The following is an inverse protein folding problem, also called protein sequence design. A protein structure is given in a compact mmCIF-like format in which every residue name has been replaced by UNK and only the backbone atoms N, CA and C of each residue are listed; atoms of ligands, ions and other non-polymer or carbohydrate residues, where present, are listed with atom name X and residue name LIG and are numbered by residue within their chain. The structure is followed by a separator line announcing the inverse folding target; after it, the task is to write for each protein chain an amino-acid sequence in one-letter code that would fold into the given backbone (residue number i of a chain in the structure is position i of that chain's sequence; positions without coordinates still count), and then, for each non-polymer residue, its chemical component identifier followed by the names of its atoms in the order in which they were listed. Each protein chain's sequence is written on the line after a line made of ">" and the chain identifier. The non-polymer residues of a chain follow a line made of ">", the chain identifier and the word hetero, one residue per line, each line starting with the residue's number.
data_IF_276822314238
#
_entry.id   IF_276822314238
#
_cell.length_a   1.000
_cell.length_b   1.000
_cell.length_c   1.000
_cell.angle_alpha   90.00
_cell.angle_beta   90.00
_cell.angle_gamma   90.00
#
_symmetry.space_group_name_H-M   'P 1'
#
loop_
_entity.id
_entity.type
_entity.pdbx_description
1 polymer ?
#
# COMPACT_ATOMS: atom_id res chain seq x y z
N UNK A 1 -13.13 -26.72 5.83
CA UNK A 1 -12.14 -25.65 6.31
C UNK A 1 -12.71 -24.56 7.60
N UNK A 2 -11.78 -24.67 8.29
CA UNK A 2 -12.20 -24.65 9.80
C UNK A 2 -12.89 -22.98 9.89
N UNK A 3 -12.99 -22.05 10.67
CA UNK A 3 -13.93 -20.99 10.89
C UNK A 3 -12.44 -19.79 10.17
N UNK A 4 -11.56 -20.18 10.97
CA UNK A 4 -10.66 -18.93 11.06
C UNK A 4 -10.10 -18.83 9.33
N UNK A 5 -10.26 -20.04 8.79
CA UNK A 5 -9.43 -19.98 7.71
C UNK A 5 -10.42 -19.45 6.31
N UNK A 6 -12.16 -19.70 6.64
CA UNK A 6 -13.09 -18.56 6.01
C UNK A 6 -12.92 -17.14 6.14
N UNK A 7 -12.66 -16.67 7.93
CA UNK A 7 -12.71 -15.19 7.76
C UNK A 7 -11.30 -14.72 7.12
N UNK A 8 -9.91 -15.49 6.89
CA UNK A 8 -9.06 -15.00 6.50
C UNK A 8 -9.15 -14.97 4.60
N UNK A 9 -10.08 -15.61 4.25
CA UNK A 9 -10.04 -15.65 2.87
C UNK A 9 -11.54 -14.75 2.48
N UNK A 10 -12.17 -14.25 3.66
CA UNK A 10 -13.39 -13.76 2.91
C UNK A 10 -12.15 -12.09 2.92
N UNK A 11 -11.53 -11.94 3.66
CA UNK A 11 -10.84 -10.47 4.12
C UNK A 11 -9.81 -10.02 3.18
N UNK A 12 -9.31 -11.96 2.89
CA UNK A 12 -8.14 -11.38 1.74
C UNK A 12 -8.63 -11.30 0.46
N UNK A 13 -9.26 -12.37 -0.10
CA UNK A 13 -9.73 -12.33 -1.54
C UNK A 13 -9.68 -10.45 -2.10
N UNK A 14 -11.46 -10.26 -1.11
CA UNK A 14 -11.36 -8.47 -2.02
C UNK A 14 -10.61 -7.96 -2.03
N UNK A 15 -9.23 -7.88 -0.82
CA UNK A 15 -7.90 -7.21 -0.70
C UNK A 15 -7.18 -7.41 -2.08
N UNK A 16 -6.90 -8.46 -2.29
CA UNK A 16 -6.21 -9.43 -3.16
C UNK A 16 -6.86 -8.75 -5.12
N UNK A 17 -8.21 -8.41 -5.04
CA UNK A 17 -8.67 -7.88 -5.89
C UNK A 17 -8.26 -6.62 -6.23
N UNK A 18 -8.90 -5.60 -4.87
CA UNK A 18 -8.18 -4.38 -4.86
C UNK A 18 -7.02 -3.91 -5.28
N UNK A 19 -6.02 -4.22 -5.33
CA UNK A 19 -4.74 -4.53 -5.34
C UNK A 19 -4.29 -4.58 -6.63
N UNK A 20 -4.71 -5.71 -7.23
CA UNK A 20 -4.77 -5.98 -8.82
C UNK A 20 -4.99 -5.13 -9.41
N UNK A 21 -6.39 -4.11 -9.30
CA UNK A 21 -7.08 -3.07 -9.82
C UNK A 21 -6.15 -2.46 -10.23
N UNK A 22 -5.24 -1.22 -9.35
CA UNK A 22 -4.22 -0.30 -9.02
C UNK A 22 -3.83 -0.34 -10.28
N UNK A 23 -2.63 -1.59 -10.89
CA UNK A 23 -1.89 -1.02 -12.38
C UNK A 23 -2.84 -1.15 -13.34
N UNK A 24 -3.60 -1.80 -13.52
CA UNK A 24 -5.07 -1.61 -14.66
C UNK A 24 -5.26 -0.27 -14.64
N UNK A 25 -5.14 0.50 -14.06
CA UNK A 25 -5.66 1.82 -14.11
C UNK A 25 -4.29 2.57 -14.97
N UNK A 26 -3.59 2.57 -14.31
CA UNK A 26 -2.23 3.43 -14.75
C UNK A 26 -1.79 2.82 -16.74
N UNK A 27 -2.40 1.79 -16.79
CA UNK A 27 -2.10 0.99 -18.19
C UNK A 27 -3.41 1.63 -19.44
N UNK A 28 -4.68 1.61 -18.63
CA UNK A 28 -5.62 2.22 -18.67
C UNK A 28 -5.20 3.70 -19.22
N UNK A 29 -4.82 4.49 -18.54
CA UNK A 29 -4.69 5.74 -19.09
C UNK A 29 -3.61 6.26 -19.85
N UNK A 30 -2.44 5.31 -20.03
CA UNK A 30 -1.17 5.04 -21.25
C UNK A 30 -1.97 4.59 -22.13
N UNK A 31 -2.84 3.47 -22.30
CA UNK A 31 -3.58 3.42 -23.27
C UNK A 31 -4.71 4.71 -23.86
N UNK A 32 -4.82 5.08 -23.00
CA UNK A 32 -6.20 6.50 -23.60
C UNK A 32 -4.97 7.58 -24.21
N UNK A 33 -4.02 7.77 -23.81
CA UNK A 33 -3.14 9.23 -23.79
C UNK A 33 -2.26 8.42 -25.51
N UNK A 34 -1.57 7.13 -25.49
CA UNK A 34 -0.86 6.61 -26.77
C UNK A 34 -1.87 7.15 -27.90
N UNK A 35 -3.20 7.08 -27.82
CA UNK A 35 -4.01 7.27 -28.81
C UNK A 35 -4.46 8.58 -29.09
N UNK A 36 -3.64 9.93 -28.63
CA UNK A 36 -3.62 11.13 -28.93
C UNK A 36 -2.35 11.40 -29.74
N UNK A 37 -1.93 10.43 -29.99
CA UNK A 37 -0.72 10.83 -31.71
C UNK A 37 0.30 11.66 -31.23
N UNK A 38 0.81 11.79 -30.03
CA UNK A 38 1.91 12.68 -29.62
C UNK A 38 2.83 11.98 -28.35
N UNK A 39 4.17 11.52 -28.53
CA UNK A 39 4.57 11.00 -27.57
C UNK A 39 5.06 11.69 -26.18
N UNK A 40 5.45 13.09 -26.51
CA UNK A 40 5.07 14.04 -25.09
C UNK A 40 4.50 13.83 -24.14
N UNK A 41 3.02 13.49 -24.38
CA UNK A 41 1.63 13.17 -23.34
C UNK A 41 1.95 11.87 -23.38
N UNK A 42 2.40 10.70 -23.95
CA UNK A 42 2.49 9.37 -22.94
C UNK A 42 3.58 9.36 -21.84
N UNK A 43 4.90 10.75 -21.84
CA UNK A 43 5.62 10.96 -21.27
C UNK A 43 5.47 11.69 -20.02
N UNK A 44 5.10 12.94 -20.31
CA UNK A 44 3.94 13.51 -19.29
C UNK A 44 3.15 12.97 -18.59
N UNK A 45 2.33 11.67 -18.51
CA UNK A 45 1.27 11.41 -17.97
C UNK A 45 2.30 10.27 -16.91
N UNK A 46 3.62 9.66 -17.68
CA UNK A 46 4.61 8.68 -16.96
C UNK A 46 4.47 9.56 -15.48
N UNK A 47 5.36 10.84 -16.03
CA UNK A 47 5.89 11.35 -15.00
C UNK A 47 5.52 12.15 -13.58
N UNK A 48 4.04 12.41 -14.34
CA UNK A 48 2.44 12.53 -13.34
C UNK A 48 2.39 11.94 -12.80
N UNK A 49 1.64 11.23 -13.14
CA UNK A 49 1.49 9.65 -12.24
C UNK A 49 2.31 8.95 -11.04
N UNK A 50 3.67 9.24 -11.43
CA UNK A 50 4.84 8.65 -10.64
C UNK A 50 4.87 9.64 -9.56
N UNK A 51 4.82 11.02 -9.79
CA UNK A 51 4.76 12.06 -8.83
C UNK A 51 3.82 11.68 -7.67
N UNK A 52 2.45 11.89 -8.17
CA UNK A 52 1.42 11.11 -7.27
C UNK A 52 1.84 10.10 -6.78
N UNK A 53 2.14 8.52 -7.42
CA UNK A 53 2.15 7.70 -6.98
C UNK A 53 2.90 7.81 -5.61
N UNK A 54 4.46 8.40 -6.05
CA UNK A 54 5.64 8.37 -4.48
C UNK A 54 4.93 9.06 -3.68
N UNK A 55 3.83 10.48 -3.81
CA UNK A 55 3.45 10.74 -2.65
C UNK A 55 2.52 10.01 -1.84
N UNK A 56 1.43 9.65 -2.59
CA UNK A 56 0.24 8.85 -1.83
C UNK A 56 1.04 7.46 -1.19
N UNK A 57 2.42 7.03 -1.96
CA UNK A 57 2.62 5.95 -1.35
C UNK A 57 3.65 5.76 -0.09
N UNK A 58 4.39 7.15 0.05
CA UNK A 58 5.05 7.75 1.33
C UNK A 58 4.10 7.51 2.78
N UNK A 59 2.35 7.84 2.56
CA UNK A 59 1.15 8.55 2.62
C UNK A 59 -0.04 7.35 3.20
N UNK A 60 0.78 6.50 2.68
CA UNK A 60 -0.15 4.35 3.09
C UNK A 60 -0.22 4.86 4.39
N UNK A 61 0.62 5.11 5.38
CA UNK A 61 0.05 4.91 6.63
C UNK A 61 -0.56 4.81 7.26
N UNK A 62 -1.30 6.43 6.69
CA UNK A 62 -2.64 6.80 7.18
C UNK A 62 -3.39 5.80 7.65
N UNK A 63 -4.04 4.59 6.21
CA UNK A 63 -4.43 3.81 6.55
C UNK A 63 -4.08 2.56 6.84
N UNK A 64 -2.68 2.18 7.19
CA UNK A 64 -2.30 1.30 8.19
C UNK A 64 -2.22 1.71 9.63
N UNK A 65 -2.21 2.53 9.86
CA UNK A 65 -2.40 2.70 11.30
C UNK A 65 -3.78 3.04 11.63
N UNK A 66 -4.98 3.41 11.03
CA UNK A 66 -6.36 3.63 11.18
C UNK A 66 -6.63 2.12 10.85
N UNK A 67 -6.90 1.69 10.29
CA UNK A 67 -6.56 0.15 10.28
C UNK A 67 -6.51 -0.60 11.59
N UNK A 68 -4.99 -0.19 12.19
CA UNK A 68 -4.97 -1.36 13.24
C UNK A 68 -5.56 -0.83 14.29
N UNK A 69 -5.63 0.50 14.94
CA UNK A 69 -6.39 1.16 15.97
C UNK A 69 -7.62 0.40 15.91
N UNK A 70 -8.29 0.88 14.34
CA UNK A 70 -10.08 0.24 14.43
C UNK A 70 -10.21 -0.79 14.93
N UNK A 71 -9.09 -2.12 14.13
CA UNK A 71 -9.32 -3.47 14.66
C UNK A 71 -9.39 -3.69 15.66
N UNK A 72 -8.59 -3.02 16.37
CA UNK A 72 -8.48 -2.73 18.24
C UNK A 72 -9.57 -2.70 18.65
N UNK A 73 -10.00 -1.61 18.38
CA UNK A 73 -11.52 -0.50 19.06
C UNK A 73 -12.39 -1.74 18.78
N UNK A 74 -12.45 -2.34 17.31
CA UNK A 74 -13.47 -3.30 17.22
C UNK A 74 -13.55 -5.01 18.04
N UNK A 75 -12.43 -5.12 18.36
CA UNK A 75 -12.36 -6.34 19.09
C UNK A 75 -12.41 -6.43 20.60
N UNK A 76 -12.29 -5.07 21.08
CA UNK A 76 -12.70 -4.61 22.50
C UNK A 76 -14.14 -4.50 22.75
N UNK A 77 -15.01 -4.35 21.26
CA UNK A 77 -16.28 -4.03 21.53
C UNK A 77 -16.89 -2.29 21.65
N UNK A 78 -15.75 -1.49 21.57
CA UNK A 78 -15.83 -0.36 22.13
C UNK A 78 -15.58 0.70 21.04
N UNK A 79 -17.49 0.92 20.11
CA UNK A 79 -17.65 1.62 18.93
C UNK A 79 -17.03 3.19 19.07
N UNK A 80 -17.42 3.37 19.86
CA UNK A 80 -17.23 5.00 19.89
C UNK A 80 -15.63 5.23 19.61
N UNK A 81 -14.74 4.28 20.14
CA UNK A 81 -13.13 4.21 20.05
C UNK A 81 -12.94 4.43 18.23
N UNK A 82 -13.50 3.08 17.80
CA UNK A 82 -13.53 2.86 16.30
C UNK A 82 -13.97 4.23 15.58
N UNK A 83 -14.98 5.00 16.03
CA UNK A 83 -15.32 6.45 15.06
C UNK A 83 -14.42 7.57 15.16
N UNK A 84 -13.86 7.40 17.01
CA UNK A 84 -12.72 8.35 17.27
C UNK A 84 -11.73 8.44 16.36
N UNK A 85 -11.37 6.80 15.81
CA UNK A 85 -10.18 6.61 15.15
C UNK A 85 -10.65 7.30 13.55
N UNK A 86 -11.55 7.18 12.94
CA UNK A 86 -12.22 7.71 12.03
C UNK A 86 -11.85 9.20 11.96
N UNK A 87 -12.63 9.90 12.26
CA UNK A 87 -12.19 11.02 12.75
C UNK A 87 -11.30 11.75 12.70
N UNK A 88 -10.00 10.93 13.51
CA UNK A 88 -8.75 11.28 13.68
C UNK A 88 -8.14 11.36 11.93
N UNK A 89 -8.18 10.15 11.44
CA UNK A 89 -8.19 9.75 10.35
C UNK A 89 -8.31 10.61 9.10
N UNK A 90 -10.07 10.78 9.19
CA UNK A 90 -10.21 11.67 8.08
C UNK A 90 -9.87 13.41 8.59
N UNK A 91 -9.51 14.22 9.49
CA UNK A 91 -8.74 15.18 9.92
C UNK A 91 -7.35 15.72 9.39
N UNK A 92 -6.69 14.37 9.62
CA UNK A 92 -5.27 14.42 9.14
C UNK A 92 -5.04 13.99 7.76
N UNK A 93 -6.04 13.33 7.12
CA UNK A 93 -5.74 13.00 5.51
C UNK A 93 -6.33 14.20 4.84
N UNK A 94 -7.83 14.80 5.13
CA UNK A 94 -8.10 16.23 4.62
C UNK A 94 -7.08 16.72 4.78
N UNK A 95 -6.96 17.57 5.97
CA UNK A 95 -5.73 18.53 6.65
C UNK A 95 -4.56 18.38 5.47
N UNK A 96 -3.77 16.99 5.48
CA UNK A 96 -2.53 16.80 5.09
C UNK A 96 -2.85 16.97 3.27
N UNK A 97 -3.84 16.45 2.92
CA UNK A 97 -4.41 17.14 1.23
C UNK A 97 -4.55 18.35 0.40
N UNK A 98 -5.14 19.39 1.94
CA UNK A 98 -5.15 20.96 1.64
C UNK A 98 -4.06 21.08 2.07
N UNK A 99 -3.00 20.76 2.81
CA UNK A 99 -1.83 21.32 3.01
C UNK A 99 -0.75 21.41 1.28
N UNK A 100 -1.47 19.76 0.70
CA UNK A 100 -0.31 19.89 -0.57
C UNK A 100 -1.03 20.61 -1.73
N UNK A 101 -2.34 20.83 -1.39
CA UNK A 101 -2.67 21.85 -2.45
C UNK A 101 -2.40 23.78 -2.30
N UNK A 102 -2.06 24.00 -0.71
CA UNK A 102 -1.24 24.97 -0.41
C UNK A 102 0.14 24.96 -1.25
N UNK A 103 0.59 24.07 -0.77
CA UNK A 103 2.15 23.84 -1.00
C UNK A 103 2.52 23.06 -2.37
N UNK A 104 1.52 23.46 -3.40
CA UNK A 104 1.84 22.79 -4.73
C UNK A 104 2.48 23.21 -5.34
N UNK A 105 3.37 24.33 -5.59
CA UNK A 105 3.83 24.94 -6.39
C UNK A 105 5.60 24.37 -5.61
N UNK A 106 5.34 24.35 -4.51
CA UNK A 106 7.05 24.03 -3.84
C UNK A 106 7.54 22.18 -3.91
N UNK A 107 5.94 21.78 -4.09
CA UNK A 107 5.96 20.28 -4.07
C UNK A 107 6.47 19.73 -5.77
N UNK A 108 5.86 20.71 -6.92
CA UNK A 108 5.91 20.45 -8.23
C UNK A 108 7.62 20.45 -8.47
N UNK A 109 8.09 21.86 -7.88
CA UNK A 109 9.32 22.20 -8.15
C UNK A 109 10.64 21.04 -7.31
N UNK A 110 10.24 20.87 -6.64
CA UNK A 110 11.01 19.49 -5.80
C UNK A 110 10.69 18.72 -7.13
N UNK A 111 9.50 17.64 -7.32
CA UNK A 111 9.13 16.83 -8.12
C UNK A 111 9.99 16.63 -9.48
N UNK A 112 9.91 17.42 -10.31
CA UNK A 112 10.33 17.94 -11.54
C UNK A 112 11.77 18.05 -11.27
N UNK A 113 12.11 18.49 -10.30
CA UNK A 113 13.66 18.60 -10.40
C UNK A 113 14.85 17.06 -9.87
N UNK A 114 13.63 16.27 -9.14
CA UNK A 114 14.16 15.37 -8.82
C UNK A 114 13.75 14.10 -10.21
N UNK A 115 13.04 13.95 -10.80
CA UNK A 115 12.64 13.51 -11.86
C UNK A 115 13.37 13.71 -12.98
N UNK A 116 14.39 14.77 -13.23
CA UNK A 116 14.77 15.61 -14.59
C UNK A 116 14.33 15.43 -15.77
N UNK A 117 13.17 15.99 -15.46
CA UNK A 117 11.92 16.41 -16.32
C UNK A 117 12.57 16.81 -17.74
N UNK A 118 11.73 16.23 -18.88
CA UNK A 118 12.12 16.68 -19.95
C UNK A 118 11.68 18.02 -20.57
N UNK A 119 12.48 19.57 -21.10
CA UNK A 119 11.82 20.91 -21.08
C UNK A 119 10.84 20.68 -21.96
N UNK A 120 10.37 19.67 -23.19
CA UNK A 120 9.56 19.62 -24.07
C UNK A 120 8.10 18.63 -23.04
N UNK A 121 8.34 17.78 -22.16
CA UNK A 121 7.08 17.57 -21.36
C UNK A 121 7.04 18.53 -20.09
N UNK A 122 7.65 19.26 -19.82
CA UNK A 122 7.31 19.87 -18.84
C UNK A 122 5.83 21.01 -18.57
N UNK A 123 5.29 21.76 -19.96
CA UNK A 123 4.11 22.47 -19.51
C UNK A 123 3.08 21.31 -19.69
N UNK A 124 3.24 19.72 -20.05
CA UNK A 124 2.12 18.99 -19.86
C UNK A 124 2.03 18.25 -18.27
N UNK A 125 3.07 18.50 -17.86
CA UNK A 125 3.16 17.79 -16.90
C UNK A 125 2.51 18.75 -15.44
N UNK A 126 2.96 20.08 -15.22
CA UNK A 126 2.81 21.26 -14.59
C UNK A 126 0.84 21.32 -15.18
N UNK A 127 0.46 21.23 -16.27
CA UNK A 127 -0.90 20.74 -16.68
C UNK A 127 -1.47 20.17 -16.09
N UNK A 128 -1.00 18.75 -15.72
CA UNK A 128 -1.39 17.48 -14.93
C UNK A 128 -1.40 17.63 -13.80
N UNK A 129 -0.64 18.16 -13.35
CA UNK A 129 0.04 18.21 -11.85
C UNK A 129 -1.29 19.14 -11.09
N UNK A 130 -1.38 20.20 -11.02
CA UNK A 130 -2.44 21.12 -11.32
C UNK A 130 -3.61 21.22 -11.07
N UNK A 131 -4.25 19.91 -11.68
CA UNK A 131 -5.28 19.44 -11.71
C UNK A 131 -5.55 18.54 -10.65
N UNK A 132 -4.84 17.42 -11.15
CA UNK A 132 -4.84 16.26 -10.09
C UNK A 132 -4.45 16.78 -8.25
N UNK A 133 -3.71 17.61 -8.38
CA UNK A 133 -3.14 17.71 -6.79
C UNK A 133 -4.71 18.04 -5.92
N UNK A 134 -5.65 18.65 -6.61
CA UNK A 134 -6.62 18.88 -6.20
C UNK A 134 -7.66 17.83 -5.69
N UNK A 135 -7.26 16.65 -6.06
CA UNK A 135 -7.73 15.54 -5.64
C UNK A 135 -7.50 15.03 -4.17
N UNK A 136 -6.17 15.52 -3.67
CA UNK A 136 -5.46 15.06 -2.87
C UNK A 136 -6.14 14.78 -1.27
N UNK A 137 -7.02 15.83 -0.95
CA UNK A 137 -7.75 15.28 0.13
C UNK A 137 -9.02 14.67 0.19
N UNK A 138 -9.60 14.39 -1.03
CA UNK A 138 -9.93 12.99 -1.58
C UNK A 138 -9.56 11.89 -1.11
N UNK A 139 -8.18 11.53 -1.83
CA UNK A 139 -7.68 10.20 -2.09
C UNK A 139 -6.98 9.96 -0.34
N UNK A 140 -6.34 10.69 0.15
CA UNK A 140 -5.69 10.81 1.51
C UNK A 140 -7.30 10.71 2.57
N UNK A 141 -8.36 10.94 2.30
CA UNK A 141 -9.32 11.17 3.38
C UNK A 141 -9.58 9.44 3.14
N UNK A 142 -9.86 8.99 2.05
CA UNK A 142 -10.24 7.98 1.64
C UNK A 142 -9.24 6.76 1.96
N UNK A 143 -8.01 6.95 1.91
CA UNK A 143 -6.86 6.01 2.55
C UNK A 143 -7.26 5.61 4.70
N UNK A 144 -7.90 6.69 5.02
CA UNK A 144 -8.33 6.97 6.15
C UNK A 144 -9.82 5.95 6.13
N UNK A 145 -10.59 6.47 5.69
CA UNK A 145 -11.98 5.64 5.24
C UNK A 145 -11.43 3.96 4.96
N UNK A 146 -10.43 3.75 3.97
CA UNK A 146 -10.42 2.27 3.54
C UNK A 146 -9.59 1.68 4.82
N UNK A 147 -9.05 2.29 5.68
CA UNK A 147 -7.96 1.66 6.88
C UNK A 147 -9.33 1.29 7.98
N UNK A 148 -9.90 2.24 8.07
CA UNK A 148 -11.55 2.48 8.91
C UNK A 148 -12.43 1.06 8.10
N UNK A 149 -12.65 0.68 7.15
CA UNK A 149 -13.24 0.16 6.99
C UNK A 149 -12.58 -1.55 6.92
N UNK A 150 -11.20 -1.72 6.89
CA UNK A 150 -10.37 -3.21 6.79
C UNK A 150 -10.76 -3.35 8.50
N UNK A 151 -10.42 -2.60 9.13
CA UNK A 151 -10.21 -2.51 10.59
C UNK A 151 -11.76 -3.06 11.13
N UNK A 152 -13.07 -2.70 10.71
CA UNK A 152 -14.40 -3.00 10.94
C UNK A 152 -14.61 -4.65 10.33
N UNK A 153 -13.31 -4.98 9.83
CA UNK A 153 -13.60 -6.73 9.30
C UNK A 153 -14.31 -6.25 7.93
N UNK A 154 -14.35 -5.49 7.02
CA UNK A 154 -15.04 -5.41 6.02
C UNK A 154 -13.86 -4.59 4.51
N UNK A 155 -13.54 -5.96 4.29
CA UNK A 155 -12.74 -5.31 2.94
C UNK A 155 -13.32 -5.12 1.38
N UNK A 156 -14.83 -5.67 1.96
CA UNK A 156 -15.44 -5.56 0.26
C UNK A 156 -16.05 -4.53 -0.08
N UNK A 157 -16.19 -3.63 0.78
CA UNK A 157 -16.52 -2.02 1.04
C UNK A 157 -14.81 -1.16 0.08
N UNK A 158 -13.79 -1.09 0.97
CA UNK A 158 -12.50 -0.91 -0.12
C UNK A 158 -12.79 -1.51 -1.46
N UNK A 159 -12.78 -2.34 -2.07
CA UNK A 159 -12.87 -3.46 -2.85
C UNK A 159 -13.63 -2.86 -4.40
N UNK A 160 -14.96 -2.72 -3.57
CA UNK A 160 -16.18 -1.94 -4.84
C UNK A 160 -15.70 -0.62 -4.70
N UNK A 161 -15.64 0.58 -3.91
CA UNK A 161 -14.51 1.37 -4.32
C UNK A 161 -13.45 1.44 -5.08
N UNK A 162 -12.81 0.69 -5.00
CA UNK A 162 -11.52 0.98 -5.92
C UNK A 162 -11.80 0.58 -7.14
N UNK A 163 -12.77 -0.69 -7.37
CA UNK A 163 -13.32 -0.83 -8.89
C UNK A 163 -13.96 -0.03 -9.29
N UNK A 164 -15.33 1.08 -9.14
CA UNK A 164 -15.58 2.20 -8.99
C UNK A 164 -15.14 3.07 -9.48
N UNK A 165 -14.05 2.93 -8.51
CA UNK A 165 -13.50 4.19 -9.15
C UNK A 165 -12.07 4.49 -10.47
N UNK A 166 -11.84 2.94 -10.52
CA UNK A 166 -11.67 2.82 -11.80
C UNK A 166 -12.07 2.65 -13.04
N UNK A 167 -13.52 2.49 -13.07
CA UNK A 167 -14.72 2.36 -14.11
C UNK A 167 -14.60 4.00 -14.16
N UNK A 168 -14.92 4.81 -13.16
CA UNK A 168 -15.60 6.05 -13.23
C UNK A 168 -14.31 6.59 -14.19
N UNK A 169 -12.59 6.61 -13.84
CA UNK A 169 -11.78 7.03 -14.01
C UNK A 169 -11.63 6.91 -15.62
N UNK A 170 -11.70 5.58 -15.86
CA UNK A 170 -11.55 4.96 -17.54
C UNK A 170 -11.87 5.55 -18.30
N UNK A 171 -14.17 5.92 -17.72
CA UNK A 171 -15.05 6.36 -18.70
C UNK A 171 -15.17 7.73 -18.87
N UNK A 172 -14.43 8.33 -17.43
CA UNK A 172 -14.58 10.17 -17.64
C UNK A 172 -13.43 10.83 -18.71
N UNK A 173 -12.08 9.67 -18.11
CA UNK A 173 -11.31 9.76 -19.34
C UNK A 173 -11.47 10.17 -20.34
N UNK A 174 -11.79 8.89 -21.42
CA UNK A 174 -12.38 8.63 -22.63
C UNK A 174 -13.49 9.83 -23.06
N UNK A 175 -14.48 10.10 -21.97
CA UNK A 175 -15.27 11.08 -21.96
C UNK A 175 -14.24 12.47 -22.49
N UNK A 176 -13.63 12.71 -21.45
CA UNK A 176 -12.78 13.80 -22.06
C UNK A 176 -12.09 14.42 -23.02
N UNK A 177 -11.22 12.71 -23.40
CA UNK A 177 -10.13 13.33 -23.96
C UNK A 177 -11.16 12.66 -25.62
N UNK A 178 -11.76 11.96 -25.89
CA UNK A 178 -12.61 11.41 -27.20
C UNK A 178 -13.41 12.31 -27.15
N UNK A 179 -14.72 12.74 -26.30
CA UNK A 179 -15.83 13.30 -26.65
C UNK A 179 -15.94 14.83 -26.38
N UNK A 180 -14.55 15.52 -25.31
CA UNK A 180 -14.66 17.07 -25.55
C UNK A 180 -13.65 17.37 -26.00
N UNK A 181 -12.44 16.61 -26.29
CA UNK A 181 -11.19 16.96 -27.48
C UNK A 181 -10.31 17.52 -26.51
N UNK A 182 -10.38 17.15 -25.09
CA UNK A 182 -9.52 17.27 -24.07
C UNK A 182 -8.36 16.39 -23.77
N UNK A 183 -7.34 16.92 -24.14
CA UNK A 183 -5.53 16.14 -24.02
C UNK A 183 -5.26 15.98 -22.68
N UNK A 184 -4.40 16.14 -22.30
CA UNK A 184 -3.69 15.69 -21.07
C UNK A 184 -4.68 16.09 -19.67
N UNK A 185 -5.47 17.18 -19.82
CA UNK A 185 -6.11 17.83 -19.06
C UNK A 185 -7.36 16.93 -19.35
N UNK A 186 -7.84 16.19 -20.16
CA UNK A 186 -9.17 15.31 -19.85
C UNK A 186 -8.58 14.00 -19.10
N UNK A 187 -7.80 13.73 -19.10
CA UNK A 187 -7.09 12.96 -18.85
C UNK A 187 -7.09 12.88 -16.60
N UNK A 188 -6.12 13.97 -16.90
CA UNK A 188 -6.05 14.53 -15.50
C UNK A 188 -7.47 14.60 -14.55
N UNK A 189 -8.33 15.05 -15.11
CA UNK A 189 -9.98 16.13 -15.01
C UNK A 189 -10.52 14.49 -14.64
N UNK A 190 -10.19 13.50 -15.34
CA UNK A 190 -10.99 12.48 -15.05
C UNK A 190 -10.54 11.60 -14.27
N UNK A 191 -9.32 11.50 -13.71
CA UNK A 191 -8.37 10.91 -12.28
C UNK A 191 -8.54 11.60 -11.01
N UNK A 192 -9.37 13.19 -11.55
CA UNK A 192 -9.92 13.75 -10.19
C UNK A 192 -11.14 13.78 -9.78
N UNK A 193 -11.95 13.20 -10.97
CA UNK A 193 -13.64 12.69 -10.74
C UNK A 193 -13.68 11.78 -9.80
N UNK A 194 -12.64 10.94 -10.42
CA UNK A 194 -12.69 9.38 -9.47
C UNK A 194 -12.06 9.25 -8.28
N UNK A 195 -11.24 10.32 -8.04
CA UNK A 195 -10.75 10.28 -6.65
C UNK A 195 -11.98 10.79 -5.18
N UNK A 196 -12.72 12.00 -6.27
CA UNK A 196 -14.05 12.84 -5.47
C UNK A 196 -15.01 11.48 -5.21
N UNK A 197 -14.96 11.13 -6.46
CA UNK A 197 -16.31 9.76 -6.45
C UNK A 197 -15.87 8.75 -5.21
N UNK A 198 -14.82 8.36 -5.54
CA UNK A 198 -14.55 7.08 -4.23
C UNK A 198 -14.47 7.72 -2.88
N UNK A 199 -14.06 8.45 -2.64
CA UNK A 199 -13.95 9.34 -1.44
C UNK A 199 -15.75 9.64 -1.18
N UNK A 200 -16.69 10.10 -1.78
CA UNK A 200 -17.77 10.31 -1.37
C UNK A 200 -18.37 8.88 -1.47
N UNK A 201 -18.49 8.16 -2.14
CA UNK A 201 -19.07 6.22 -2.30
C UNK A 201 -18.73 6.10 -0.47
N UNK A 202 -17.22 6.31 -0.41
CA UNK A 202 -16.76 5.55 1.30
C UNK A 202 -17.61 6.52 2.20
N UNK A 203 -17.63 7.79 2.09
CA UNK A 203 -18.54 8.66 3.38
C UNK A 203 -20.04 7.71 3.07
N UNK A 204 -20.94 7.76 1.79
CA UNK A 204 -21.75 7.09 1.65
C UNK A 204 -22.05 6.04 2.26
N UNK A 205 -20.97 4.95 2.32
CA UNK A 205 -20.85 3.54 2.73
C UNK A 205 -20.99 3.70 4.42
N UNK A 206 -19.95 4.31 4.92
CA UNK A 206 -20.05 4.79 6.77
C UNK A 206 -21.32 5.28 7.11
N UNK A 207 -21.96 6.39 6.27
CA UNK A 207 -23.37 6.87 6.93
C UNK A 207 -24.36 6.22 6.59
N UNK A 208 -24.32 5.12 5.86
CA UNK A 208 -26.02 4.09 5.66
C UNK A 208 -25.23 3.13 6.46
N UNK A 209 -23.93 2.63 6.88
CA UNK A 209 -23.40 1.26 8.11
C UNK A 209 -24.49 2.14 9.00
N UNK A 210 -23.38 3.17 9.66
CA UNK A 210 -23.91 3.66 10.81
C UNK A 210 -25.65 3.84 11.27
N UNK A 211 -26.68 4.66 9.85
CA UNK A 211 -27.68 4.33 9.95
C UNK A 211 -28.37 3.26 10.34
N UNK A 212 -27.96 2.30 9.79
CA UNK A 212 -28.88 0.44 9.38
C UNK A 212 -27.99 -0.19 11.01
N UNK A 213 -27.07 0.28 10.96
CA UNK A 213 -26.79 -0.16 12.59
C UNK A 213 -26.26 -1.59 11.98
N UNK A 214 -25.39 -1.57 11.11
CA UNK A 214 -24.31 -2.50 10.50
C UNK A 214 -23.45 -3.22 10.70
N UNK A 215 -22.40 -1.90 11.50
CA UNK A 215 -21.21 -1.57 12.49
C UNK A 215 -21.64 -1.85 13.72
N UNK A 216 -22.51 -1.38 13.65
CA UNK A 216 -22.89 -1.47 15.71
C UNK A 216 -24.33 -1.80 15.81
N UNK A 217 -24.70 -2.16 16.92
CA UNK A 217 -25.80 -2.53 17.37
C UNK A 217 -26.31 -1.76 18.66
N UNK A 218 -25.27 -0.78 18.92
CA UNK A 218 -25.87 0.02 20.07
C UNK A 218 -25.78 2.03 19.98
N UNK A 219 -25.19 2.05 19.03
CA UNK A 219 -25.07 3.45 18.61
C UNK A 219 -25.89 4.10 17.35
N UNK A 220 -26.66 5.67 18.72
CA UNK A 220 -27.77 6.24 17.50
C UNK A 220 -26.78 7.43 16.63
N UNK A 221 -27.24 7.81 15.64
CA UNK A 221 -26.52 8.61 14.37
C UNK A 221 -26.33 9.85 15.44
N UNK A 222 -27.68 10.32 16.41
CA UNK A 222 -27.48 11.61 17.33
C UNK A 222 -26.04 11.41 17.86
N UNK A 223 -25.35 10.20 18.49
CA UNK A 223 -24.48 10.27 19.32
C UNK A 223 -23.02 10.50 18.31
N UNK A 224 -22.68 10.28 17.11
CA UNK A 224 -22.39 10.88 16.16
C UNK A 224 -22.32 12.52 16.29
N UNK A 225 -23.11 13.01 17.00
CA UNK A 225 -23.21 14.93 17.01
C UNK A 225 -21.61 15.49 16.68
N UNK A 226 -21.82 16.70 16.46
CA UNK A 226 -20.78 17.61 16.93
C UNK A 226 -19.94 17.42 18.26
N UNK A 227 -20.63 17.03 19.29
CA UNK A 227 -20.08 16.85 20.06
C UNK A 227 -19.14 15.70 20.43
N UNK A 228 -19.34 14.50 19.93
CA UNK A 228 -18.63 13.57 19.87
C UNK A 228 -16.67 13.75 18.70
N UNK A 229 -17.21 14.88 17.79
CA UNK A 229 -16.02 15.51 16.49
C UNK A 229 -14.97 16.08 17.96
N UNK A 230 -16.25 17.28 18.38
CA UNK A 230 -15.29 18.09 19.33
C UNK A 230 -14.55 17.37 20.33
N UNK A 231 -15.05 16.50 20.89
CA UNK A 231 -14.32 15.46 22.33
C UNK A 231 -13.22 14.83 21.69
N UNK A 232 -13.05 14.25 20.57
CA UNK A 232 -12.00 13.50 19.80
C UNK A 232 -11.13 14.83 19.65
N UNK A 233 -11.54 15.75 18.72
CA UNK A 233 -10.15 17.01 19.25
C UNK A 233 -9.42 17.19 20.22
N UNK A 234 -10.04 16.99 21.27
CA UNK A 234 -9.62 17.59 22.94
C UNK A 234 -8.88 17.14 23.66
N UNK A 235 -9.05 15.05 22.98
CA UNK A 235 -8.27 13.93 23.79
C UNK A 235 -6.56 13.87 23.36
N UNK A 236 -5.86 14.71 23.71
CA UNK A 236 -4.42 15.15 23.45
C UNK A 236 -3.72 13.26 23.35
N UNK A 237 -3.65 12.85 24.79
CA UNK A 237 -3.17 11.39 24.51
C UNK A 237 -3.32 10.41 23.74
N UNK A 238 -4.97 10.20 23.17
CA UNK A 238 -5.32 9.41 22.31
C UNK A 238 -4.63 9.76 20.67
N UNK A 239 -4.32 11.62 20.47
CA UNK A 239 -3.74 11.95 19.45
C UNK A 239 -2.01 11.72 19.21
N UNK A 240 -1.41 11.57 20.45
CA UNK A 240 -0.27 11.33 20.74
C UNK A 240 0.08 9.85 20.57
N UNK A 241 -1.02 8.89 20.83
CA UNK A 241 -0.77 7.79 20.40
C UNK A 241 -0.97 7.21 18.99
N UNK A 242 -1.87 7.96 18.12
CA UNK A 242 -2.14 8.27 16.65
C UNK A 242 -1.32 8.44 15.95
N UNK A 243 -0.57 9.74 16.36
CA UNK A 243 0.56 9.93 15.74
C UNK A 243 2.06 8.78 15.81
N UNK A 244 2.36 8.26 17.14
CA UNK A 244 3.29 7.83 17.35
C UNK A 244 3.41 6.47 16.55
N UNK A 245 1.71 5.70 16.23
CA UNK A 245 2.10 4.31 15.18
C UNK A 245 2.12 5.14 14.24
N UNK A 246 1.26 6.23 13.22
CA UNK A 246 1.75 6.54 12.44
C UNK A 246 3.07 6.68 11.73
N UNK A 247 3.75 7.59 12.88
CA UNK A 247 5.21 8.15 12.29
C UNK A 247 5.91 6.99 12.41
N UNK A 248 6.09 5.92 12.94
CA UNK A 248 6.40 4.51 13.17
C UNK A 248 6.25 3.88 11.97
N UNK A 249 5.31 3.57 11.59
CA UNK A 249 4.92 3.21 9.99
C UNK A 249 5.35 3.72 9.12
N UNK A 250 5.26 5.39 8.91
CA UNK A 250 5.91 6.44 7.96
C UNK A 250 7.54 5.85 8.09
N UNK A 251 8.15 5.79 8.76
CA UNK A 251 9.32 6.00 8.93
C UNK A 251 10.39 4.58 8.46
N UNK A 252 8.97 3.66 8.70
CA UNK A 252 9.45 1.75 8.12
C UNK A 252 9.34 2.49 6.59
N UNK A 253 8.00 2.88 6.38
CA UNK A 253 7.67 2.97 5.06
C UNK A 253 9.14 3.82 4.28
N UNK A 254 9.66 5.26 4.55
CA UNK A 254 10.75 5.58 3.91
C UNK A 254 12.01 4.51 3.85
N UNK A 255 12.40 3.39 5.02
CA UNK A 255 13.28 2.27 4.58
C UNK A 255 12.70 1.99 3.54
N UNK A 256 11.25 0.92 3.21
CA UNK A 256 11.15 0.14 2.05
C UNK A 256 11.52 1.15 0.22
N UNK A 257 11.24 2.65 0.70
CA UNK A 257 10.89 3.52 -0.67
C UNK A 257 12.82 3.54 -0.95
N UNK A 258 13.63 3.72 -0.03
CA UNK A 258 14.77 3.85 0.26
C UNK A 258 15.56 2.84 -0.62
N UNK A 259 15.28 1.70 -0.21
CA UNK A 259 15.55 0.04 -1.30
C UNK A 259 15.28 0.10 -2.00
N UNK A 260 13.74 0.25 -2.83
CA UNK A 260 12.96 0.34 -4.34
C UNK A 260 14.08 1.32 -4.76
N UNK A 261 14.01 2.67 -4.47
CA UNK A 261 15.01 3.55 -5.00
C UNK A 261 16.36 3.46 -5.63
N UNK A 262 17.10 2.73 -4.34
CA UNK A 262 18.14 2.36 -4.38
C UNK A 262 18.57 1.32 -5.50
N UNK A 263 17.47 0.73 -5.12
CA UNK A 263 17.78 -0.54 -6.10
C UNK A 263 17.57 -0.29 -7.78
N UNK A 264 16.24 0.66 -8.15
CA UNK A 264 16.49 1.31 -9.39
C UNK A 264 17.48 2.29 -9.88
N UNK A 265 17.82 3.05 -8.85
CA UNK A 265 19.57 4.21 -9.38
C UNK A 265 20.65 3.14 -9.60
N UNK A 266 20.54 1.99 -8.58
CA UNK A 266 21.77 1.07 -8.83
C UNK A 266 22.53 0.26 -10.46
N UNK A 267 20.97 0.00 -10.56
CA UNK A 267 20.48 -1.00 -11.61
C UNK A 267 20.83 0.05 -12.94
N UNK A 268 20.35 1.52 -12.46
CA UNK A 268 20.54 2.63 -14.03
C UNK A 268 21.96 3.11 -14.31
N UNK A 269 22.84 3.12 -12.92
CA UNK A 269 24.23 2.78 -13.13
C UNK A 269 25.00 2.06 -14.13
N UNK A 270 24.51 0.45 -14.07
CA UNK A 270 25.08 -0.34 -14.33
C UNK A 270 25.28 -0.38 -16.05
N UNK A 271 24.06 0.33 -16.80
CA UNK A 271 23.54 0.65 -17.80
C UNK A 271 21.90 0.65 -18.24
N UNK A 272 21.77 1.23 -19.12
CA UNK A 272 19.95 1.14 -19.78
C UNK A 272 19.40 -0.24 -19.80
N UNK A 273 20.63 -1.38 -20.33
CA UNK A 273 19.85 -2.86 -20.83
C UNK A 273 19.63 -3.08 -18.94
N UNK A 274 20.72 -3.43 -18.51
CA UNK A 274 20.41 -3.79 -16.63
C UNK A 274 19.21 -3.19 -15.69
N UNK A 275 18.99 -1.75 -16.13
CA UNK A 275 17.86 -1.08 -15.77
C UNK A 275 16.95 -1.85 -16.07
N UNK A 276 16.41 -1.70 -17.44
CA UNK A 276 15.35 -2.73 -18.30
C UNK A 276 15.44 -4.13 -17.76
N UNK A 277 16.30 -4.68 -17.59
CA UNK A 277 16.23 -6.23 -17.48
C UNK A 277 15.90 -6.07 -15.44
N UNK A 278 16.53 -5.62 -14.37
CA UNK A 278 15.56 -5.39 -13.24
C UNK A 278 14.30 -4.35 -13.05
N UNK A 279 14.02 -3.99 -13.84
CA UNK A 279 12.59 -3.37 -13.74
C UNK A 279 11.90 -4.42 -14.14
N UNK A 280 11.75 -5.20 -15.35
CA UNK A 280 11.30 -6.33 -15.92
C UNK A 280 11.26 -7.14 -14.45
N UNK A 281 12.09 -7.56 -13.71
CA UNK A 281 12.57 -8.51 -13.19
C UNK A 281 11.11 -8.33 -12.05
N UNK A 282 11.88 -6.91 -11.39
CA UNK A 282 10.96 -6.59 -10.13
C UNK A 282 9.38 -6.41 -10.64
N UNK A 283 8.69 -6.24 -11.70
CA UNK A 283 7.34 -6.79 -12.14
C UNK A 283 7.04 -8.11 -11.67
N UNK A 284 7.70 -9.34 -11.47
CA UNK A 284 7.52 -10.51 -10.58
C UNK A 284 7.04 -10.15 -8.99
N UNK A 285 7.79 -9.49 -8.60
CA UNK A 285 8.28 -8.94 -7.11
C UNK A 285 6.96 -8.23 -6.48
N UNK A 286 6.04 -7.19 -7.80
CA UNK A 286 5.18 -6.68 -7.64
C UNK A 286 3.83 -7.54 -7.25
N UNK A 287 3.83 -8.01 -8.52
CA UNK A 287 2.90 -9.14 -8.79
C UNK A 287 2.40 -10.27 -7.55
N UNK A 288 3.75 -10.79 -6.84
CA UNK A 288 3.89 -11.32 -5.45
C UNK A 288 3.06 -10.35 -4.63
N UNK A 289 3.94 -9.22 -4.40
CA UNK A 289 3.35 -8.50 -3.30
C UNK A 289 1.67 -8.26 -3.25
N UNK A 290 1.22 -7.94 -4.55
CA UNK A 290 -0.09 -7.78 -4.34
C UNK A 290 -1.01 -8.82 -3.71
N UNK A 291 -0.90 -9.98 -3.92
CA UNK A 291 -1.53 -10.87 -3.30
C UNK A 291 -0.78 -11.24 -2.18
N UNK A 292 0.01 -10.89 -1.25
CA UNK A 292 0.43 -10.86 -0.32
C UNK A 292 -0.18 -9.93 0.89
N UNK A 293 0.03 -8.64 0.04
CA UNK A 293 -1.03 -7.44 0.84
C UNK A 293 -2.46 -8.21 0.73
N UNK A 294 -2.59 -8.60 -0.15
CA UNK A 294 -4.30 -9.00 0.68
C UNK A 294 -4.73 -9.91 1.59
N UNK A 295 -3.41 -11.02 1.97
CA UNK A 295 -3.19 -11.50 3.09
C UNK A 295 -2.86 -10.56 4.26
N UNK A 296 -1.95 -10.02 3.94
CA UNK A 296 -1.22 -8.76 5.16
C UNK A 296 -2.68 -8.19 5.81
N UNK A 297 -3.74 -7.96 4.83
CA UNK A 297 -4.74 -7.12 4.79
C UNK A 297 -5.81 -7.79 5.96
N UNK A 298 -5.90 -9.18 6.00
CA UNK A 298 -6.57 -9.97 6.85
C UNK A 298 -5.63 -10.45 7.83
N UNK A 299 -4.28 -10.46 7.99
CA UNK A 299 -3.46 -10.40 9.15
C UNK A 299 -4.09 -9.10 9.95
N UNK A 300 -3.95 -7.90 9.66
CA UNK A 300 -3.72 -6.41 9.98
C UNK A 300 -5.32 -6.39 10.49
N UNK A 301 -6.93 -6.80 10.18
CA UNK A 301 -7.53 -7.06 10.66
C UNK A 301 -7.97 -7.85 11.65
N UNK A 302 -7.56 -9.23 11.56
CA UNK A 302 -7.86 -10.53 12.35
C UNK A 302 -6.81 -10.07 13.51
N UNK A 303 -5.62 -10.07 13.73
CA UNK A 303 -4.62 -9.43 14.55
C UNK A 303 -5.28 -7.99 15.47
N UNK A 304 -5.54 -7.48 15.12
CA UNK A 304 -5.82 -6.46 16.16
C UNK A 304 -7.39 -6.60 16.62
N UNK A 305 -8.58 -7.44 16.21
CA UNK A 305 -9.79 -8.12 16.91
C UNK A 305 -9.33 -8.91 17.78
N UNK A 306 -7.88 -9.94 17.31
CA UNK A 306 -7.98 -10.94 18.70
C UNK A 306 -7.35 -10.52 20.02
N UNK A 307 -6.12 -9.51 19.74
CA UNK A 307 -5.78 -8.81 20.45
C UNK A 307 -6.83 -7.68 21.28
N UNK A 308 -7.43 -6.73 20.40
CA UNK A 308 -8.49 -6.23 21.30
C UNK A 308 -9.29 -6.96 22.36
N UNK A 309 -9.86 -8.29 21.70
CA UNK A 309 -10.88 -9.69 22.65
C UNK A 309 -9.71 -9.75 23.34
N UNK A 310 -8.79 -10.04 23.65
CA UNK A 310 -7.47 -10.40 24.45
C UNK A 310 -7.69 -12.10 24.22
N UNK A 311 -8.14 -12.34 23.13
CA UNK A 311 -7.79 -13.68 22.68
C UNK A 311 -6.99 -14.48 21.93
N UNK A 312 -5.81 -14.94 23.20
CA UNK A 312 -4.78 -15.31 22.44
C UNK A 312 -4.51 -16.63 21.82
N UNK A 313 -5.61 -17.61 22.45
CA UNK A 313 -5.70 -19.07 20.94
C UNK A 313 -6.22 -18.47 19.77
N UNK A 314 -7.36 -17.81 19.52
CA UNK A 314 -7.28 -17.41 18.51
C UNK A 314 -6.56 -16.52 17.41
N UNK A 315 -5.95 -15.88 18.48
CA UNK A 315 -4.60 -15.23 17.78
C UNK A 315 -3.51 -15.99 17.26
N UNK A 316 -2.75 -17.36 17.92
CA UNK A 316 -1.96 -18.62 17.47
C UNK A 316 -2.90 -19.26 16.27
N UNK A 317 -4.15 -19.67 16.22
CA UNK A 317 -4.43 -20.31 15.56
C UNK A 317 -4.39 -19.29 14.31
N UNK A 318 -4.95 -18.34 13.90
CA UNK A 318 -5.24 -16.77 13.20
C UNK A 318 -3.36 -16.86 12.24
N UNK A 319 -2.83 -16.98 13.32
CA UNK A 319 -1.45 -16.69 12.77
C UNK A 319 -0.36 -18.33 11.65
N UNK A 320 -1.07 -19.63 12.53
CA UNK A 320 -0.51 -20.86 11.61
C UNK A 320 -1.37 -20.60 10.68
N UNK A 321 -2.70 -20.26 10.38
CA UNK A 321 -3.54 -20.36 9.52
C UNK A 321 -3.19 -19.44 8.25
N UNK A 322 -2.67 -17.82 8.64
CA UNK A 322 -1.96 -17.25 7.99
C UNK A 322 -0.37 -17.82 7.14
N UNK A 323 0.20 -18.25 7.90
CA UNK A 323 1.51 -18.73 7.57
C UNK A 323 0.99 -20.15 6.52
N UNK A 324 -0.13 -20.79 6.74
CA UNK A 324 -0.22 -22.22 5.78
C UNK A 324 -0.77 -21.38 4.51
N UNK A 325 -1.40 -20.29 4.50
CA UNK A 325 -1.61 -19.76 3.50
C UNK A 325 -1.05 -19.16 2.32
N UNK A 326 -0.08 -18.27 3.35
CA UNK A 326 1.49 -18.07 3.13
C UNK A 326 2.50 -19.11 2.46
N UNK A 327 2.42 -20.02 3.20
CA UNK A 327 3.09 -21.33 2.24
C UNK A 327 2.66 -21.90 1.28
N UNK A 328 1.82 -21.80 0.60
CA UNK A 328 0.57 -22.25 -0.42
C UNK A 328 1.03 -21.18 -1.22
N UNK A 329 0.64 -19.45 -1.12
CA UNK A 329 1.37 -18.64 -1.89
C UNK A 329 2.82 -18.99 -2.37
N UNK A 330 3.71 -19.25 -1.81
CA UNK A 330 4.99 -19.30 -1.74
C UNK A 330 5.04 -20.66 -2.71
N UNK A 331 4.58 -22.01 -2.77
CA UNK A 331 4.34 -22.92 -3.37
C UNK A 331 4.11 -22.54 -4.92
N UNK A 332 2.94 -21.97 -4.89
CA UNK A 332 2.14 -21.51 -6.19
C UNK A 332 3.00 -20.48 -7.47
N UNK A 333 3.87 -19.54 -6.52
CA UNK A 333 4.41 -18.75 -7.25
C UNK A 333 5.64 -19.20 -7.74
N UNK A 334 6.49 -19.73 -6.49
CA UNK A 334 8.08 -20.29 -7.28
C UNK A 334 7.57 -21.12 -8.22
N UNK A 335 6.43 -21.90 -8.23
CA UNK A 335 6.32 -22.97 -9.30
C UNK A 335 5.80 -21.97 -10.86
N UNK A 336 5.24 -20.98 -10.68
CA UNK A 336 4.36 -20.11 -11.82
C UNK A 336 5.63 -19.47 -12.35
N UNK A 337 6.70 -19.19 -11.56
CA UNK A 337 8.10 -18.26 -11.96
C UNK A 337 9.22 -19.28 -12.86
N UNK A 338 9.06 -20.48 -11.96
CA UNK A 338 10.30 -21.46 -12.54
C UNK A 338 9.81 -22.00 -13.89
N UNK A 339 8.42 -22.22 -13.77
CA UNK A 339 7.78 -23.17 -14.67
C UNK A 339 7.30 -21.90 -16.18
N UNK A 340 7.15 -20.58 -16.02
CA UNK A 340 6.75 -19.90 -17.09
C UNK A 340 7.19 -18.28 -16.54
N UNK A 341 8.30 -18.67 -16.07
CA UNK A 341 9.22 -17.53 -16.23
C UNK A 341 9.54 -16.80 -17.40
N UNK A 342 10.29 -17.56 -18.30
CA UNK A 342 10.29 -17.28 -19.54
C UNK A 342 9.59 -16.63 -20.25
N UNK A 343 8.22 -17.23 -20.65
CA UNK A 343 6.95 -17.03 -20.92
C UNK A 343 6.49 -15.30 -20.46
N UNK A 344 6.38 -15.46 -19.11
CA UNK A 344 6.27 -14.11 -18.21
C UNK A 344 7.09 -12.70 -18.81
N UNK A 345 8.34 -12.71 -19.25
CA UNK A 345 9.22 -11.84 -19.67
C UNK A 345 8.50 -11.76 -21.31
N UNK A 346 8.16 -12.41 -21.90
CA UNK A 346 7.94 -12.64 -23.48
C UNK A 346 6.61 -11.73 -23.72
N UNK A 347 5.73 -12.01 -22.23
CA UNK A 347 4.08 -10.57 -22.39
C UNK A 347 3.91 -9.60 -21.63
N UNK A 348 5.29 -9.22 -21.67
CA UNK A 348 5.65 -7.73 -20.52
C UNK A 348 6.60 -7.39 -21.79
N UNK A 349 7.56 -7.66 -22.30
CA UNK A 349 8.14 -6.88 -23.71
C UNK A 349 8.50 -8.19 -24.70
N UNK A 350 8.43 -7.52 -26.17
CA UNK A 350 9.13 -7.81 -27.13
C UNK A 350 10.12 -7.61 -27.39
N UNK A 351 11.28 -7.17 -26.94
CA UNK A 351 13.13 -6.87 -26.70
C UNK A 351 13.91 -8.17 -26.75
N UNK A 352 13.95 -8.50 -27.39
CA UNK A 352 14.73 -10.29 -27.43
C UNK A 352 16.04 -9.63 -26.51
N UNK A 353 16.93 -8.51 -26.76
CA UNK A 353 18.15 -7.93 -25.83
C UNK A 353 17.59 -7.83 -24.48
N UNK A 354 16.41 -7.51 -24.65
CA UNK A 354 15.96 -7.03 -22.60
C UNK A 354 15.56 -8.93 -22.20
N UNK A 355 14.87 -9.67 -22.91
CA UNK A 355 14.13 -11.21 -22.89
C UNK A 355 15.90 -11.89 -22.44
N UNK A 356 16.94 -11.90 -23.40
CA UNK A 356 18.27 -12.47 -23.42
C UNK A 356 19.12 -12.39 -21.96
N UNK A 357 19.08 -10.62 -22.17
CA UNK A 357 19.81 -10.38 -20.80
C UNK A 357 19.27 -10.97 -18.84
N UNK A 358 18.00 -11.02 -19.28
CA UNK A 358 17.12 -11.28 -18.15
C UNK A 358 17.10 -12.72 -17.73
N UNK A 359 17.71 -13.55 -18.35
CA UNK A 359 17.77 -15.21 -18.27
C UNK A 359 18.38 -15.71 -16.73
N UNK A 360 19.94 -14.71 -16.97
CA UNK A 360 20.84 -15.08 -15.71
C UNK A 360 20.18 -14.92 -14.43
N UNK A 361 19.30 -13.59 -14.39
CA UNK A 361 18.77 -12.77 -13.22
C UNK A 361 17.25 -13.53 -12.98
N UNK A 362 16.60 -14.52 -13.39
CA UNK A 362 15.71 -14.92 -13.78
C UNK A 362 15.54 -15.88 -12.56
N UNK A 363 16.08 -16.72 -11.93
CA UNK A 363 16.72 -17.39 -10.93
C UNK A 363 16.75 -16.64 -9.85
N UNK A 364 17.27 -15.30 -9.31
CA UNK A 364 16.72 -14.65 -8.35
C UNK A 364 15.42 -14.35 -7.70
N UNK A 365 14.52 -14.27 -8.81
CA UNK A 365 12.85 -14.38 -8.48
C UNK A 365 12.14 -15.08 -8.22
N UNK A 366 12.95 -16.67 -8.15
CA UNK A 366 12.33 -17.97 -7.61
C UNK A 366 12.14 -17.91 -6.05
N UNK A 367 13.30 -17.19 -5.77
CA UNK A 367 13.42 -17.15 -4.06
C UNK A 367 12.54 -15.79 -3.80
N UNK A 368 12.17 -14.96 -4.44
CA UNK A 368 11.12 -13.84 -4.24
C UNK A 368 10.13 -13.88 -2.90
N UNK A 369 9.17 -15.60 -3.50
CA UNK A 369 8.22 -15.68 -2.47
C UNK A 369 8.42 -16.37 -1.16
N UNK A 370 9.51 -16.96 -0.98
CA UNK A 370 10.28 -17.33 0.02
C UNK A 370 10.99 -16.75 0.58
N UNK A 371 11.48 -15.84 0.22
CA UNK A 371 12.56 -15.09 1.34
C UNK A 371 10.80 -13.47 1.61
N UNK A 372 9.92 -13.22 0.81
CA UNK A 372 8.95 -12.32 0.93
C UNK A 372 8.21 -12.17 2.36
N UNK A 373 7.42 -13.79 2.19
CA UNK A 373 6.23 -14.37 2.84
C UNK A 373 6.19 -14.06 4.43
N UNK A 374 7.23 -13.96 5.29
CA UNK A 374 7.13 -13.62 6.12
C UNK A 374 7.26 -12.39 6.78
N UNK A 375 8.14 -11.24 5.99
CA UNK A 375 7.83 -9.87 6.24
C UNK A 375 6.57 -9.70 5.69
N UNK A 376 5.79 -9.86 4.71
CA UNK A 376 4.15 -9.77 4.74
C UNK A 376 3.04 -10.13 5.61
N UNK A 377 3.45 -10.64 5.92
CA UNK A 377 2.00 -11.57 7.28
C UNK A 377 2.60 -10.98 8.35
N UNK A 378 3.91 -10.83 8.82
CA UNK A 378 4.23 -10.48 9.98
C UNK A 378 4.06 -8.41 9.89
N UNK A 379 4.14 -8.21 8.91
CA UNK A 379 3.66 -6.83 8.93
C UNK A 379 2.27 -6.32 9.38
N UNK A 380 1.17 -7.14 8.24
CA UNK A 380 -0.24 -6.77 8.59
C UNK A 380 -0.38 -7.23 9.96
N UNK A 381 0.26 -8.48 10.89
CA UNK A 381 0.27 -8.83 12.18
C UNK A 381 0.47 -7.27 13.30
N UNK A 382 1.49 -7.12 13.07
CA UNK A 382 2.18 -6.00 13.48
C UNK A 382 1.52 -4.44 13.75
N UNK A 383 1.04 -4.11 12.31
CA UNK A 383 -0.36 -3.16 12.33
C UNK A 383 -1.14 -3.22 13.01
N UNK A 384 -2.28 -4.93 12.90
CA UNK A 384 -3.07 -4.74 13.54
C UNK A 384 -2.97 -4.85 15.09
N UNK A 385 -1.43 -4.99 15.80
CA UNK A 385 -1.68 -4.97 16.83
C UNK A 385 -0.92 -4.03 17.62
N UNK A 386 -0.84 -2.59 16.59
CA UNK A 386 -0.41 -1.72 16.73
C UNK A 386 1.50 -1.75 17.24
N UNK A 387 1.92 -2.59 16.91
CA UNK A 387 3.64 -2.83 17.30
C UNK A 387 4.54 -2.70 16.32
N UNK A 388 4.30 -1.01 15.98
CA UNK A 388 4.65 -0.37 14.51
C UNK A 388 6.12 -0.08 15.24
N UNK A 389 6.30 0.27 16.28
CA UNK A 389 7.98 0.15 16.78
C UNK A 389 8.71 -0.99 16.34
N UNK A 390 8.29 -1.89 16.70
CA UNK A 390 9.03 -3.51 16.10
C UNK A 390 9.45 -3.82 14.34
N UNK A 391 8.06 -3.35 14.28
CA UNK A 391 8.01 -3.66 12.41
C UNK A 391 9.59 -2.20 11.59
N UNK A 392 9.59 -0.87 12.30
CA UNK A 392 10.68 -0.11 12.08
C UNK A 392 11.39 -0.48 12.67
N UNK A 393 12.14 -1.22 13.49
CA UNK A 393 13.17 -1.45 14.03
C UNK A 393 13.95 -2.45 13.21
N UNK A 394 13.06 -3.73 13.14
CA UNK A 394 13.16 -5.07 12.55
C UNK A 394 13.88 -4.34 10.78
N UNK A 395 12.87 -3.09 9.85
CA UNK A 395 12.81 -3.22 8.71
C UNK A 395 14.17 -1.88 8.60
N UNK A 396 14.58 -1.01 9.57
CA UNK A 396 15.78 -0.60 9.47
C UNK A 396 16.83 -0.87 9.66
N UNK A 397 16.98 -2.39 10.48
CA UNK A 397 18.01 -3.00 10.68
C UNK A 397 18.67 -3.84 8.92
N UNK A 398 17.17 -4.48 8.68
CA UNK A 398 17.06 -5.11 7.24
C UNK A 398 17.68 -3.80 6.37
N UNK A 399 17.08 -2.74 6.00
CA UNK A 399 17.95 -1.61 5.28
C UNK A 399 19.53 -1.49 5.56
N UNK A 400 19.91 -1.49 6.70
CA UNK A 400 21.16 -0.91 6.83
C UNK A 400 22.16 -2.20 6.66
N UNK A 401 21.38 -3.53 6.57
CA UNK A 401 21.74 -4.96 6.05
C UNK A 401 22.28 -4.86 4.56
N UNK A 402 21.29 -4.34 3.86
CA UNK A 402 21.23 -4.33 2.50
C UNK A 402 21.81 -3.68 2.07
N UNK A 403 22.11 -2.01 2.33
CA UNK A 403 23.52 -1.50 1.80
C UNK A 403 24.65 -1.73 1.99
N UNK A 404 25.25 -2.52 3.59
CA UNK A 404 26.08 -3.18 3.86
C UNK A 404 26.32 -4.16 2.73
N UNK A 405 25.86 -4.98 2.48
CA UNK A 405 26.04 -6.00 1.68
C UNK A 405 26.30 -5.74 0.38
N UNK A 406 25.61 -5.10 0.02
CA UNK A 406 25.66 -4.40 -1.28
C UNK A 406 26.54 -3.75 -1.47
N UNK A 407 27.68 -3.13 -0.99
CA UNK A 407 28.93 -2.22 -1.19
C UNK A 407 30.16 -3.34 -1.03
N UNK A 408 29.82 -4.18 -0.18
CA UNK A 408 30.81 -5.22 -0.15
C UNK A 408 30.50 -5.77 -1.18
N UNK A 409 29.90 -6.83 -1.37
CA UNK A 409 29.88 -7.82 -2.48
C UNK A 409 29.83 -7.01 -4.30
N UNK A 410 29.55 -5.68 -3.98
CA UNK A 410 28.86 -5.00 -5.40
C UNK A 410 30.59 -5.33 -6.43
N UNK A 411 32.13 -5.02 -6.17
CA UNK A 411 33.02 -5.42 -6.80
C UNK A 411 33.33 -6.82 -7.32
N UNK A 412 32.67 -7.83 -6.69
CA UNK A 412 32.81 -9.31 -7.46
C UNK A 412 31.49 -9.78 -7.86
N UNK A 413 30.20 -9.61 -7.93
CA UNK A 413 28.99 -9.70 -7.95
C UNK A 413 28.02 -9.03 -8.76
N UNK A 414 28.29 -7.82 -9.10
CA UNK A 414 27.76 -6.40 -9.81
C UNK A 414 26.09 -6.41 -9.57
N UNK A 415 25.42 -6.78 -10.57
CA UNK A 415 23.98 -6.97 -10.53
C UNK A 415 23.24 -8.02 -9.48
N UNK A 416 24.49 -9.54 -9.25
CA UNK A 416 23.78 -9.91 -8.68
C UNK A 416 23.90 -9.31 -7.50
N UNK A 417 24.56 -8.78 -6.74
CA UNK A 417 25.26 -8.67 -5.71
C UNK A 417 24.21 -7.29 -5.18
N UNK A 418 23.10 -6.92 -6.04
CA UNK A 418 22.00 -5.91 -6.08
C UNK A 418 20.65 -7.01 -5.33
N UNK A 419 20.34 -8.30 -6.26
CA UNK A 419 19.46 -8.98 -6.02
C UNK A 419 19.39 -9.98 -4.81
N UNK A 420 20.78 -10.37 -4.55
CA UNK A 420 21.30 -10.75 -3.20
C UNK A 420 20.79 -9.90 -1.84
N UNK A 421 21.55 -8.68 -2.44
CA UNK A 421 21.07 -7.56 -1.19
C UNK A 421 19.47 -7.13 -1.26
N UNK A 422 18.54 -7.12 -1.88
CA UNK A 422 17.15 -7.23 -1.70
C UNK A 422 16.77 -8.39 -1.45
N UNK A 423 17.12 -9.75 -1.83
CA UNK A 423 16.53 -10.87 -1.37
C UNK A 423 16.93 -11.07 0.58
N UNK A 424 18.20 -10.94 0.76
CA UNK A 424 18.21 -10.62 1.99
C UNK A 424 17.76 -9.18 3.00
N UNK A 425 17.42 -8.03 2.48
CA UNK A 425 16.30 -7.31 2.98
C UNK A 425 14.98 -8.15 3.08
N UNK A 426 14.39 -8.83 2.34
CA UNK A 426 13.32 -9.20 2.60
C UNK A 426 13.27 -10.30 3.52
N UNK A 427 14.46 -11.18 3.21
CA UNK A 427 14.60 -12.35 4.79
C UNK A 427 14.44 -11.76 5.90
N UNK A 428 15.62 -10.86 6.25
CA UNK A 428 16.19 -10.21 7.45
C UNK A 428 14.99 -10.11 7.66
N UNK A 429 14.31 -8.90 7.24
CA UNK A 429 12.67 -8.24 7.67
C UNK A 429 11.82 -9.72 8.60
N UNK A 430 11.33 -10.49 7.73
CA UNK A 430 10.76 -11.66 7.97
C UNK A 430 11.19 -12.17 9.57
N UNK A 431 12.68 -12.63 9.58
CA UNK A 431 13.42 -13.47 10.77
C UNK A 431 13.75 -12.60 11.87
N UNK A 432 13.57 -11.39 11.37
CA UNK A 432 13.71 -10.29 12.73
C UNK A 432 12.33 -9.97 13.46
N UNK A 433 11.49 -10.06 12.51
CA UNK A 433 10.18 -9.74 12.99
C UNK A 433 9.50 -10.98 13.63
N UNK A 434 10.23 -11.98 13.43
CA UNK A 434 9.84 -13.21 13.90
C UNK A 434 10.27 -13.66 15.42
N UNK A 435 11.69 -13.39 15.64
CA UNK A 435 12.25 -12.85 16.45
C UNK A 435 11.74 -11.99 17.84
N UNK A 436 11.03 -10.64 17.14
CA UNK A 436 10.48 -9.70 17.63
C UNK A 436 9.10 -9.82 18.37
N UNK A 437 8.20 -10.93 17.50
CA UNK A 437 6.94 -11.42 17.98
C UNK A 437 6.94 -12.50 18.84
N UNK A 438 8.39 -13.48 18.73
CA UNK A 438 7.87 -14.23 19.93
C UNK A 438 8.55 -13.96 21.64
N UNK A 439 9.27 -12.31 21.20
CA UNK A 439 9.73 -12.20 22.43
C UNK A 439 8.65 -10.94 22.93
N UNK A 440 8.36 -10.33 21.99
CA UNK A 440 7.41 -8.89 22.71
C UNK A 440 5.88 -8.99 22.73
N UNK A 441 5.40 -9.70 21.24
CA UNK A 441 4.06 -9.95 21.31
C UNK A 441 3.15 -11.27 22.04
N UNK A 442 3.91 -11.81 22.42
CA UNK A 442 3.19 -12.94 22.85
C UNK A 442 3.14 -12.87 24.59
N UNK A 443 4.31 -11.85 25.05
CA UNK A 443 4.35 -11.72 26.38
C UNK A 443 3.32 -10.51 26.70
N UNK A 444 2.62 -9.68 25.51
CA UNK A 444 1.60 -8.67 25.62
C UNK A 444 0.77 -9.29 26.11
N UNK A 445 -0.06 -10.46 25.47
CA UNK A 445 -1.21 -11.02 26.01
C UNK A 445 -0.95 -11.57 27.57
N UNK A 446 0.30 -11.53 28.02
CA UNK A 446 0.11 -12.53 29.92
C UNK A 446 0.27 -10.92 30.63
N UNK A 447 0.65 -10.22 29.99
CA UNK A 447 0.54 -8.65 31.21
C UNK A 447 -0.57 -8.28 31.17
N UNK A 448 -1.71 -8.30 29.75
CA UNK A 448 -3.05 -7.95 30.32
C UNK A 448 -4.13 -8.81 31.29
N UNK A 449 -3.26 -9.89 31.14
CA UNK A 449 -4.33 -11.08 32.53
C UNK A 449 -3.86 -10.41 34.18
N UNK A 450 -2.71 -9.29 34.17
CA UNK A 450 -2.05 -9.09 35.66
C UNK A 450 -3.18 -7.55 35.61
N UNK A 451 -4.23 -7.16 35.18
CA UNK A 451 -4.50 -5.87 35.20
C UNK A 451 -5.95 -5.93 35.46
N UNK A 452 -6.64 -7.13 35.87
CA UNK A 452 -7.75 -7.54 36.05
C UNK A 452 -7.54 -8.75 37.17
#
# INVERSE_FOLDING_TARGET
>A
MNKTNKEILRLALPSIVSNITVPLLGLADLTIVGHIGNENYIGAIAIGSMIFNIMYWILGFLRMGTSGMTSQAYGKKVWEEAIRVLFRALTIGVGMGIIFIICQSVIEWIMICAMNTPGSSLPLVHSYFHIVIWGAPAMLGLYGLNGWFIGMQNTKIPMLIAIVQNLINIFASLLFVFGVGWKIEGVASGTLIAQWSGFLIALFFVHRGLKNKTFYTSLTITQLSFSLFKSTLTHIEAWQRFFSVNRDIFLRTLCLVAVNLFFTSAGGKQGALILSVNTLLMTMFTLFSYFMDGFAYAGEALSGKLYGANNKNGFMQMVHSLFGFGGIMVILFTAIYTLSGKNFLHLLTDNSSVICASLPYLVWTYFIPLTGVAGFIYDGIFIGMTETKGMLITSAIAMVCFFAFYYIAKPFWENNALWIAFLLFLSLRGILQFFWAKKFVLNRFSASNKKI
#
